data_IF_668255602572
#
_entry.id   IF_668255602572
#
_cell.length_a   1.000
_cell.length_b   1.000
_cell.length_c   1.000
_cell.angle_alpha   90.00
_cell.angle_beta   90.00
_cell.angle_gamma   90.00
#
_symmetry.space_group_name_H-M   'P 1'
#
loop_
_entity.id
_entity.type
_entity.pdbx_description
1 polymer ?
#
# COMPACT_ATOMS: atom_id res chain seq x y z
N UNK A 1 21.77 -22.34 6.06
CA UNK A 1 20.40 -22.54 6.72
C UNK A 1 20.36 -21.60 7.83
N UNK A 2 21.30 -21.92 8.44
CA UNK A 2 21.11 -21.61 9.78
C UNK A 2 21.43 -19.64 10.33
N UNK A 3 22.34 -19.02 9.18
CA UNK A 3 22.21 -17.98 8.90
C UNK A 3 21.15 -16.99 8.42
N UNK A 4 20.51 -17.70 7.54
CA UNK A 4 19.53 -17.17 6.75
C UNK A 4 18.23 -16.91 7.79
N UNK A 5 17.61 -17.94 8.88
CA UNK A 5 17.18 -18.24 9.99
C UNK A 5 17.52 -17.18 11.06
N UNK A 6 18.51 -17.02 11.31
CA UNK A 6 18.89 -15.60 11.95
C UNK A 6 19.05 -14.12 11.29
N UNK A 7 19.23 -14.30 10.43
CA UNK A 7 18.85 -12.69 9.29
C UNK A 7 17.52 -12.59 9.17
N UNK A 8 16.66 -13.60 8.88
CA UNK A 8 15.32 -13.32 8.45
C UNK A 8 15.10 -13.21 10.35
N UNK A 9 15.04 -13.51 11.29
CA UNK A 9 14.88 -13.48 12.88
C UNK A 9 15.23 -11.60 12.93
N UNK A 10 16.23 -11.42 12.92
CA UNK A 10 17.14 -9.73 13.12
C UNK A 10 16.04 -9.16 12.11
N UNK A 11 15.83 -9.05 10.75
CA UNK A 11 14.77 -8.42 10.11
C UNK A 11 13.64 -8.31 11.01
N UNK A 12 13.06 -9.06 11.02
CA UNK A 12 11.33 -9.07 11.67
C UNK A 12 11.62 -8.23 12.95
N UNK A 13 12.36 -8.69 13.76
CA UNK A 13 12.64 -7.96 15.06
C UNK A 13 12.83 -6.58 14.88
N UNK A 14 13.44 -5.78 14.05
CA UNK A 14 13.66 -4.79 13.84
C UNK A 14 12.80 -4.38 13.07
N UNK A 15 11.74 -4.50 12.30
CA UNK A 15 10.61 -3.84 11.41
C UNK A 15 9.50 -4.34 12.45
N UNK A 16 9.40 -4.92 13.77
CA UNK A 16 8.54 -4.93 14.46
C UNK A 16 8.76 -3.60 15.65
N UNK A 17 10.25 -3.58 16.32
CA UNK A 17 10.36 -2.95 17.49
C UNK A 17 10.51 -1.68 16.95
N UNK A 18 11.41 -0.97 16.14
CA UNK A 18 11.71 0.72 15.42
C UNK A 18 10.43 1.02 15.58
N UNK A 19 9.57 0.47 14.28
CA UNK A 19 8.15 1.05 13.78
C UNK A 19 7.23 1.56 15.31
N UNK A 20 7.15 0.36 15.96
CA UNK A 20 6.55 0.30 17.83
C UNK A 20 7.16 1.85 18.47
N UNK A 21 8.57 1.92 18.80
CA UNK A 21 9.17 2.54 19.33
C UNK A 21 8.85 4.33 18.76
N UNK A 22 8.88 4.39 17.43
CA UNK A 22 8.42 5.81 16.76
C UNK A 22 6.82 6.14 16.96
N UNK A 23 5.99 5.03 17.27
CA UNK A 23 4.80 4.95 17.35
C UNK A 23 4.23 5.42 18.75
N UNK A 24 5.10 4.83 19.83
CA UNK A 24 4.84 5.18 21.08
C UNK A 24 5.30 6.50 21.56
N UNK A 25 6.39 7.04 20.53
CA UNK A 25 6.72 8.19 21.10
C UNK A 25 5.65 9.22 20.26
N UNK A 26 5.55 9.30 18.81
CA UNK A 26 4.52 9.78 18.67
C UNK A 26 2.77 9.87 19.60
N UNK A 27 2.73 8.87 19.69
CA UNK A 27 1.15 9.04 20.84
C UNK A 27 1.46 9.50 21.32
N UNK A 28 2.54 10.01 22.18
CA UNK A 28 3.03 10.43 23.87
C UNK A 28 2.78 11.83 23.41
N UNK A 29 3.00 12.52 22.25
CA UNK A 29 3.88 13.57 21.74
C UNK A 29 2.14 14.38 21.48
N UNK A 30 0.40 13.18 21.56
CA UNK A 30 -0.71 13.55 21.00
C UNK A 30 -0.68 13.61 18.82
N UNK A 31 0.21 13.65 18.59
CA UNK A 31 0.30 13.58 16.96
C UNK A 31 -0.63 12.65 16.87
N UNK A 32 -1.67 13.11 15.68
CA UNK A 32 -3.02 12.45 15.10
C UNK A 32 -2.03 11.37 13.98
N UNK A 33 -2.32 10.37 13.85
CA UNK A 33 -1.92 9.72 12.28
C UNK A 33 -1.06 9.04 12.95
N UNK A 34 -0.51 8.85 14.13
CA UNK A 34 1.16 8.72 14.34
C UNK A 34 1.60 7.32 13.91
N UNK A 35 0.72 6.33 13.49
CA UNK A 35 1.15 5.37 13.62
C UNK A 35 1.38 4.99 11.57
N UNK A 36 1.00 5.48 10.97
CA UNK A 36 1.47 5.93 9.30
C UNK A 36 2.62 6.30 9.28
N UNK A 37 2.50 7.62 9.89
CA UNK A 37 3.94 8.63 10.23
C UNK A 37 5.14 7.70 11.18
N UNK A 38 4.87 6.60 11.96
CA UNK A 38 5.84 6.30 12.80
C UNK A 38 6.76 5.03 12.00
N UNK A 39 5.66 4.40 10.93
CA UNK A 39 6.32 3.17 9.85
C UNK A 39 6.83 4.46 9.03
N UNK A 40 6.47 4.95 8.39
CA UNK A 40 7.13 5.98 7.11
C UNK A 40 8.85 6.64 7.90
N UNK A 41 9.01 7.16 9.49
CA UNK A 41 10.38 7.44 9.62
C UNK A 41 10.89 6.09 9.87
N UNK A 42 10.52 4.79 10.57
CA UNK A 42 11.38 3.79 10.95
C UNK A 42 11.48 2.93 8.86
N UNK A 43 10.53 3.01 8.30
CA UNK A 43 10.88 2.37 7.43
C UNK A 43 12.13 3.37 6.23
N UNK A 44 12.00 4.71 6.34
CA UNK A 44 13.62 5.45 5.56
C UNK A 44 14.43 5.45 6.70
N UNK A 45 14.57 5.34 7.86
CA UNK A 45 15.83 5.22 8.59
C UNK A 45 16.27 3.56 8.45
N UNK A 46 15.39 2.61 8.35
CA UNK A 46 16.01 1.49 8.19
C UNK A 46 16.05 0.92 6.64
N UNK A 47 15.64 1.91 5.60
CA UNK A 47 16.17 2.36 4.81
C UNK A 47 17.39 2.84 4.22
N UNK A 48 17.75 2.74 2.40
CA UNK A 48 19.05 2.80 1.77
C UNK A 48 19.54 4.33 2.16
N UNK A 49 18.37 5.33 2.49
CA UNK A 49 18.98 6.09 2.43
C UNK A 49 19.99 6.57 3.68
N UNK A 50 19.38 5.87 5.16
CA UNK A 50 19.96 5.99 6.19
C UNK A 50 20.36 4.68 6.74
N UNK A 51 20.18 3.55 6.98
CA UNK A 51 21.12 2.65 7.05
C UNK A 51 21.54 2.01 6.42
N UNK A 52 21.09 1.79 4.79
CA UNK A 52 22.26 1.56 3.91
C UNK A 52 23.03 2.36 3.54
N UNK A 53 23.35 4.10 3.80
CA UNK A 53 24.63 4.89 3.85
C UNK A 53 25.39 4.63 4.67
N UNK A 54 25.08 3.93 5.89
CA UNK A 54 26.06 3.73 6.95
C UNK A 54 26.53 3.00 7.38
N UNK A 55 25.78 1.80 6.77
CA UNK A 55 26.48 0.34 6.71
C UNK A 55 25.80 -0.41 5.81
N UNK A 56 26.45 -0.34 4.22
CA UNK A 56 25.76 -1.20 3.17
C UNK A 56 26.14 -2.31 3.56
N UNK A 57 26.71 -3.24 3.78
CA UNK A 57 27.16 -4.51 3.41
C UNK A 57 26.23 -5.22 4.21
N UNK A 58 25.71 -4.79 5.56
CA UNK A 58 24.83 -4.87 6.60
C UNK A 58 23.39 -5.04 5.73
N UNK A 59 23.02 -3.96 5.61
CA UNK A 59 21.68 -3.37 5.01
C UNK A 59 21.17 -4.57 3.79
N UNK A 60 22.80 -4.16 2.45
CA UNK A 60 22.33 -5.29 1.23
C UNK A 60 22.32 -6.07 2.23
N UNK A 61 22.43 -7.66 2.85
CA UNK A 61 22.52 -8.69 3.42
C UNK A 61 21.28 -8.74 4.52
N UNK A 62 20.87 -7.93 4.84
CA UNK A 62 19.34 -7.87 6.09
C UNK A 62 18.33 -7.93 5.06
N UNK A 63 18.47 -6.78 3.93
CA UNK A 63 17.01 -6.07 3.03
C UNK A 63 16.93 -6.66 2.14
N UNK A 64 17.83 -6.22 0.98
CA UNK A 64 18.08 -6.40 -0.13
C UNK A 64 18.39 -7.95 -0.79
N UNK A 65 19.18 -8.62 -0.05
CA UNK A 65 19.15 -9.84 -0.69
C UNK A 65 19.70 -10.11 -2.09
N UNK A 66 20.60 -11.25 -2.31
CA UNK A 66 20.89 -11.74 -3.41
C UNK A 66 22.84 -10.61 -3.02
N UNK A 67 23.19 -10.66 -1.93
CA UNK A 67 24.57 -9.57 -1.96
C UNK A 67 25.48 -10.76 -2.51
N UNK A 68 25.61 -11.85 -2.61
CA UNK A 68 26.84 -12.36 -3.07
C UNK A 68 26.95 -12.70 -4.57
N UNK A 69 25.45 -12.11 -5.57
CA UNK A 69 25.46 -11.91 -6.77
C UNK A 69 25.45 -11.02 -7.49
N UNK A 70 25.44 -9.69 -6.70
CA UNK A 70 25.65 -8.62 -6.55
C UNK A 70 26.90 -8.55 -6.98
N UNK A 71 28.13 -9.02 -5.11
CA UNK A 71 29.07 -8.51 -5.86
C UNK A 71 30.24 -8.85 -6.81
N UNK A 72 29.55 -10.19 -7.76
CA UNK A 72 29.22 -11.21 -8.72
C UNK A 72 29.63 -10.17 -9.80
N UNK A 73 28.48 -9.66 -9.75
CA UNK A 73 28.00 -8.38 -10.84
C UNK A 73 28.86 -7.26 -10.91
N UNK A 74 28.92 -6.72 -10.00
CA UNK A 74 29.82 -5.38 -10.15
C UNK A 74 31.41 -6.14 -10.32
N UNK A 75 31.67 -7.12 -10.25
CA UNK A 75 32.84 -7.93 -10.55
C UNK A 75 33.04 -8.01 -11.98
N UNK A 76 32.09 -8.84 -12.65
CA UNK A 76 31.77 -8.87 -13.93
C UNK A 76 31.96 -7.50 -14.92
N UNK A 77 31.17 -6.17 -14.68
CA UNK A 77 31.70 -5.30 -14.92
C UNK A 77 32.06 -4.48 -14.74
N UNK A 78 33.04 -4.84 -13.97
CA UNK A 78 34.71 -3.95 -13.81
C UNK A 78 35.65 -4.68 -14.79
N UNK A 79 35.65 -5.89 -14.65
CA UNK A 79 36.73 -6.99 -15.68
C UNK A 79 36.41 -6.73 -17.03
N UNK A 80 34.64 -6.44 -17.21
CA UNK A 80 34.00 -6.07 -19.10
C UNK A 80 35.08 -4.50 -19.13
N UNK A 81 34.84 -3.31 -18.25
CA UNK A 81 35.70 -2.06 -19.06
C UNK A 81 36.87 -2.63 -18.97
N UNK A 82 37.54 -3.34 -18.36
CA UNK A 82 39.14 -3.80 -17.75
C UNK A 82 39.28 -3.77 -19.07
N UNK A 83 38.78 -5.18 -19.74
CA UNK A 83 38.68 -5.90 -21.20
C UNK A 83 38.95 -5.00 -22.48
N UNK A 84 37.69 -4.13 -22.55
CA UNK A 84 37.57 -3.04 -23.71
C UNK A 84 38.38 -2.13 -23.57
N UNK A 85 38.93 -1.13 -22.01
CA UNK A 85 39.86 -0.83 -22.44
C UNK A 85 41.69 -1.32 -22.86
N UNK A 86 41.93 -2.14 -22.37
CA UNK A 86 42.80 -2.89 -23.13
C UNK A 86 42.89 -3.13 -24.46
N UNK A 87 41.57 -3.48 -25.32
CA UNK A 87 41.58 -3.82 -26.66
C UNK A 87 41.62 -2.90 -26.97
N UNK A 88 41.11 -1.38 -26.95
CA UNK A 88 40.93 -0.14 -27.23
C UNK A 88 42.65 0.63 -27.23
N UNK A 89 43.56 -0.08 -26.39
CA UNK A 89 44.78 0.26 -26.39
C UNK A 89 45.64 -0.53 -27.22
N UNK A 90 45.16 -1.52 -27.28
CA UNK A 90 46.01 -2.27 -28.42
C UNK A 90 45.56 -2.32 -29.99
N UNK A 91 44.94 -1.14 -30.03
CA UNK A 91 43.83 -1.09 -31.84
C UNK A 91 43.49 -2.45 -32.30
N UNK A 92 42.56 -2.88 -31.28
CA UNK A 92 41.88 -3.92 -31.93
C UNK A 92 40.36 -3.04 -32.66
N UNK A 93 40.04 -4.20 -34.18
CA UNK A 93 39.49 -3.29 -35.03
C UNK A 93 38.21 -2.85 -34.53
N UNK A 94 37.25 -1.83 -34.76
CA UNK A 94 35.88 -1.51 -33.98
C UNK A 94 34.69 -2.19 -34.41
N UNK A 95 35.00 -3.42 -35.29
CA UNK A 95 33.81 -4.27 -35.53
C UNK A 95 33.95 -5.08 -34.53
N UNK A 96 35.19 -5.67 -33.92
CA UNK A 96 35.35 -6.55 -32.91
C UNK A 96 35.29 -6.25 -31.42
N UNK A 97 35.37 -4.38 -31.17
CA UNK A 97 34.40 -3.88 -30.16
C UNK A 97 33.53 -3.81 -30.24
N UNK A 98 32.67 -3.66 -31.01
CA UNK A 98 31.31 -4.02 -31.18
C UNK A 98 30.68 -4.85 -30.73
N UNK A 99 31.17 -6.32 -31.04
CA UNK A 99 31.05 -7.47 -31.13
C UNK A 99 31.19 -7.89 -29.58
N UNK A 100 32.62 -7.39 -28.66
CA UNK A 100 32.83 -7.74 -27.39
C UNK A 100 32.21 -6.60 -26.15
N UNK A 101 31.40 -5.32 -26.77
CA UNK A 101 30.48 -4.73 -25.96
C UNK A 101 29.12 -5.86 -26.21
N UNK A 102 28.42 -5.95 -27.06
CA UNK A 102 27.11 -7.24 -27.19
C UNK A 102 27.10 -8.15 -26.54
N UNK A 103 28.42 -8.62 -26.55
CA UNK A 103 28.92 -10.13 -25.50
C UNK A 103 28.46 -9.67 -24.11
N UNK A 104 29.41 -8.85 -23.75
CA UNK A 104 29.52 -8.41 -22.44
C UNK A 104 28.00 -7.98 -22.10
N UNK A 105 27.24 -7.34 -22.77
CA UNK A 105 26.05 -7.10 -22.37
C UNK A 105 25.17 -8.21 -22.18
N UNK A 106 24.76 -8.91 -22.74
CA UNK A 106 24.46 -10.58 -22.97
C UNK A 106 24.53 -11.41 -21.59
N UNK A 107 26.20 -11.25 -21.17
CA UNK A 107 26.75 -11.40 -20.06
C UNK A 107 25.63 -10.97 -18.82
N UNK A 108 26.05 -9.52 -18.62
CA UNK A 108 25.89 -8.85 -17.52
C UNK A 108 23.96 -8.62 -17.51
N UNK A 109 23.44 -8.90 -18.70
CA UNK A 109 22.27 -9.15 -18.52
C UNK A 109 21.75 -10.19 -17.83
N UNK A 110 21.94 -11.60 -17.99
CA UNK A 110 22.12 -12.95 -17.43
C UNK A 110 22.62 -12.61 -15.82
N UNK A 111 23.36 -12.05 -15.60
CA UNK A 111 23.99 -11.84 -14.16
C UNK A 111 22.94 -10.88 -13.54
N UNK A 112 22.68 -10.27 -14.14
CA UNK A 112 21.54 -9.54 -13.68
C UNK A 112 19.94 -9.96 -13.29
N UNK A 113 19.80 -11.22 -14.19
CA UNK A 113 18.70 -11.70 -13.63
C UNK A 113 18.79 -12.93 -12.60
N UNK A 114 20.02 -13.71 -12.29
CA UNK A 114 20.31 -14.32 -11.67
C UNK A 114 20.80 -13.44 -10.02
N UNK A 115 21.00 -12.36 -10.12
CA UNK A 115 21.10 -11.07 -8.82
C UNK A 115 19.42 -10.92 -8.73
N UNK A 116 18.12 -10.57 -9.82
CA UNK A 116 16.82 -10.67 -9.05
C UNK A 116 16.06 -12.02 -9.23
N UNK A 117 16.71 -12.90 -9.20
CA UNK A 117 16.84 -14.30 -8.97
C UNK A 117 16.96 -14.78 -7.62
N UNK A 118 18.25 -14.41 -7.53
CA UNK A 118 18.41 -14.61 -5.79
C UNK A 118 18.00 -13.17 -4.94
N UNK A 119 17.35 -12.63 -4.90
CA UNK A 119 16.68 -11.33 -4.47
C UNK A 119 15.53 -11.75 -4.00
N UNK A 120 14.42 -12.07 -5.31
CA UNK A 120 13.56 -12.60 -4.99
C UNK A 120 13.44 -13.92 -4.20
N UNK A 121 14.25 -14.57 -4.10
CA UNK A 121 14.31 -15.96 -3.20
C UNK A 121 14.67 -15.14 -1.54
N UNK A 122 15.57 -14.66 -1.26
CA UNK A 122 16.55 -14.02 -0.01
C UNK A 122 15.19 -12.92 0.63
N UNK A 123 14.06 -12.36 0.01
CA UNK A 123 12.97 -11.52 0.17
C UNK A 123 11.85 -12.15 0.55
N UNK A 124 11.84 -13.74 0.09
CA UNK A 124 10.84 -14.29 0.98
C UNK A 124 9.93 -14.18 1.76
N UNK A 125 10.55 -14.13 2.91
CA UNK A 125 10.80 -13.93 4.50
C UNK A 125 9.98 -12.66 4.70
N UNK A 126 10.41 -11.91 4.26
CA UNK A 126 10.08 -10.49 4.55
C UNK A 126 8.50 -10.33 3.86
N UNK A 127 8.46 -11.19 2.24
CA UNK A 127 6.66 -10.73 2.21
C UNK A 127 6.04 -11.74 2.61
N UNK A 128 6.06 -12.77 3.59
CA UNK A 128 5.30 -13.59 3.90
C UNK A 128 5.19 -13.12 5.12
N UNK A 129 6.42 -11.96 5.73
CA UNK A 129 6.18 -10.63 6.64
C UNK A 129 4.84 -10.20 7.08
N UNK A 130 4.65 -9.56 5.56
CA UNK A 130 3.59 -8.52 5.10
C UNK A 130 2.60 -9.03 5.00
N UNK A 131 2.61 -10.24 4.39
CA UNK A 131 1.16 -11.10 4.24
C UNK A 131 0.31 -11.47 5.44
N UNK A 132 1.40 -11.61 6.29
CA UNK A 132 0.93 -12.02 7.60
C UNK A 132 0.47 -10.77 8.34
N UNK A 133 1.15 -9.69 8.34
CA UNK A 133 1.31 -8.41 9.12
C UNK A 133 -0.23 -7.77 8.72
N UNK A 134 -0.22 -8.17 7.27
CA UNK A 134 -1.88 -7.86 6.31
C UNK A 134 -2.78 -8.59 7.05
N UNK A 135 -3.07 -9.56 7.36
CA UNK A 135 -3.95 -10.33 7.56
C UNK A 135 -4.33 -10.11 8.69
N UNK A 136 -3.23 -9.44 9.92
CA UNK A 136 -3.62 -8.78 11.03
C UNK A 136 -4.32 -7.79 11.51
N UNK A 137 -3.83 -7.13 10.08
CA UNK A 137 -5.02 -5.44 10.08
C UNK A 137 -6.34 -5.84 9.64
N UNK A 138 -6.86 -6.81 8.81
CA UNK A 138 -7.71 -6.90 8.21
C UNK A 138 -8.44 -7.49 9.54
N UNK A 139 -7.94 -8.80 10.01
CA UNK A 139 -8.87 -9.45 11.15
C UNK A 139 -9.10 -8.84 12.69
N UNK A 140 -8.20 -7.87 12.59
CA UNK A 140 -8.24 -6.59 13.57
C UNK A 140 -9.60 -5.49 13.24
N UNK A 141 -9.41 -4.91 12.46
CA UNK A 141 -10.35 -3.96 11.51
C UNK A 141 -11.87 -4.79 11.81
N UNK A 142 -11.84 -6.22 11.05
CA UNK A 142 -13.28 -7.32 10.96
C UNK A 142 -13.93 -7.39 12.45
N UNK A 143 -12.90 -7.60 13.62
CA UNK A 143 -13.00 -7.68 14.90
C UNK A 143 -13.47 -6.39 15.73
N UNK A 144 -13.19 -5.07 15.20
CA UNK A 144 -13.56 -3.70 15.52
C UNK A 144 -14.94 -3.45 15.32
N UNK A 145 -15.63 -3.84 14.43
CA UNK A 145 -17.26 -3.45 13.67
C UNK A 145 -18.42 -3.75 14.21
N UNK A 146 -18.73 -2.97 15.31
CA UNK A 146 -20.01 -3.04 16.05
C UNK A 146 -21.25 -2.87 14.84
N UNK A 147 -20.90 -2.84 13.93
CA UNK A 147 -22.19 -2.38 12.74
C UNK A 147 -23.17 -3.35 12.73
N UNK A 148 -24.17 -2.57 13.65
CA UNK A 148 -25.74 -3.64 13.54
C UNK A 148 -26.64 -2.18 13.09
N UNK A 149 -27.19 -2.78 11.67
CA UNK A 149 -28.03 -2.31 11.19
C UNK A 149 -28.28 -2.72 10.12
N UNK A 150 -29.50 -2.28 8.97
CA UNK A 150 -30.18 -2.58 8.09
C UNK A 150 -30.10 -1.31 7.28
N UNK A 151 -29.05 -1.55 6.31
CA UNK A 151 -29.00 -0.91 5.08
C UNK A 151 -29.17 -1.71 3.83
N UNK A 152 -30.08 -1.02 2.75
CA UNK A 152 -30.18 -1.95 1.68
C UNK A 152 -29.28 -2.72 0.97
N UNK A 153 -29.13 -3.80 0.62
CA UNK A 153 -28.16 -4.66 0.11
C UNK A 153 -27.31 -4.37 -1.19
N UNK A 154 -28.71 -3.78 -2.02
CA UNK A 154 -28.29 -3.37 -3.79
C UNK A 154 -27.46 -2.04 -3.37
N UNK A 155 -27.84 -1.34 -2.76
CA UNK A 155 -27.77 0.30 -2.82
C UNK A 155 -26.17 -0.03 -1.98
N UNK A 156 -25.77 -0.88 -1.34
CA UNK A 156 -24.60 -0.99 -0.77
C UNK A 156 -23.76 -1.44 -2.03
N UNK A 157 -23.89 -1.84 -2.70
CA UNK A 157 -23.40 -2.83 -3.62
C UNK A 157 -23.26 -2.33 -4.69
N UNK A 158 -24.32 -1.47 -5.47
CA UNK A 158 -23.89 0.04 -6.61
C UNK A 158 -23.08 1.23 -6.43
N UNK A 159 -23.65 1.66 -5.02
CA UNK A 159 -22.39 3.01 -4.34
C UNK A 159 -20.85 2.23 -4.46
N UNK A 160 -20.59 1.29 -3.54
CA UNK A 160 -19.70 0.50 -3.68
C UNK A 160 -18.15 0.19 -5.02
N UNK A 161 -19.19 -0.15 -5.96
CA UNK A 161 -18.94 -0.85 -6.99
C UNK A 161 -18.27 0.88 -7.83
N UNK A 162 -19.55 1.92 -7.63
CA UNK A 162 -18.81 3.01 -8.36
C UNK A 162 -18.08 4.02 -7.71
N UNK A 163 -17.85 3.60 -6.51
CA UNK A 163 -16.87 4.34 -5.40
C UNK A 163 -15.34 3.39 -5.86
N UNK A 164 -15.81 2.65 -6.32
CA UNK A 164 -14.64 1.26 -6.73
C UNK A 164 -13.95 1.54 -8.20
N UNK A 165 -14.81 1.96 -9.05
CA UNK A 165 -14.58 2.39 -10.83
C UNK A 165 -14.10 3.46 -10.81
N UNK A 166 -14.68 4.41 -10.35
CA UNK A 166 -14.40 6.01 -10.89
C UNK A 166 -12.32 5.59 -10.29
N UNK A 167 -12.02 5.75 -8.98
CA UNK A 167 -10.84 5.86 -9.19
C UNK A 167 -9.71 4.92 -9.12
N UNK A 168 -10.31 3.91 -9.77
CA UNK A 168 -9.69 2.95 -10.54
C UNK A 168 -9.16 2.97 -12.00
N UNK A 169 -10.41 3.38 -12.48
CA UNK A 169 -10.36 4.03 -14.23
C UNK A 169 -9.21 5.31 -14.43
N UNK A 170 -9.55 6.31 -13.21
CA UNK A 170 -8.90 7.34 -13.55
C UNK A 170 -7.45 7.55 -13.26
N UNK A 171 -7.22 6.50 -12.24
CA UNK A 171 -6.01 5.94 -12.02
C UNK A 171 -5.10 5.31 -13.01
N UNK A 172 -5.41 4.61 -13.10
CA UNK A 172 -5.06 3.45 -14.23
C UNK A 172 -5.04 4.19 -15.61
N UNK A 173 -5.95 5.31 -16.15
CA UNK A 173 -5.40 6.20 -17.37
C UNK A 173 -4.16 7.14 -16.98
N UNK A 174 -4.40 7.74 -15.60
CA UNK A 174 -3.07 8.43 -15.30
C UNK A 174 -2.02 7.55 -15.67
N UNK A 175 -2.09 6.45 -14.59
CA UNK A 175 -0.55 5.37 -14.88
C UNK A 175 -0.17 5.55 -16.28
N UNK A 176 -1.23 4.89 -16.99
CA UNK A 176 -1.11 4.52 -18.28
C UNK A 176 -0.40 5.38 -18.91
N UNK A 177 -1.17 6.23 -19.32
CA UNK A 177 -0.47 7.81 -20.24
C UNK A 177 0.65 8.35 -19.65
N UNK A 178 0.14 9.11 -18.13
CA UNK A 178 1.65 10.12 -18.27
C UNK A 178 2.77 9.17 -16.98
N UNK A 179 2.49 8.44 -17.24
CA UNK A 179 4.04 7.38 -16.76
C UNK A 179 4.41 6.18 -17.52
N UNK A 180 3.70 6.30 -18.51
CA UNK A 180 3.98 5.37 -19.74
C UNK A 180 4.31 3.92 -18.72
N UNK A 181 3.54 3.15 -18.21
CA UNK A 181 3.18 2.08 -17.68
C UNK A 181 2.71 1.49 -18.29
N UNK A 182 3.02 -0.07 -18.13
CA UNK A 182 2.23 -1.52 -18.36
C UNK A 182 0.88 -1.46 -18.23
N UNK A 183 -0.46 -2.02 -18.63
CA UNK A 183 -1.36 -2.17 -18.65
C UNK A 183 -1.84 -3.15 -17.18
N UNK A 184 -0.82 -4.25 -16.67
CA UNK A 184 -0.86 -4.40 -15.15
C UNK A 184 -0.65 -3.61 -14.35
N UNK A 185 0.33 -2.67 -14.48
CA UNK A 185 0.45 -1.62 -13.81
C UNK A 185 0.16 -0.59 -13.32
N UNK A 186 -0.63 -0.01 -14.31
CA UNK A 186 -1.70 0.71 -14.48
C UNK A 186 -3.14 0.38 -13.20
N UNK A 187 -3.26 -1.04 -13.85
CA UNK A 187 -4.50 -1.89 -13.08
C UNK A 187 -4.50 -1.99 -11.78
N UNK A 188 -3.04 -2.12 -11.49
CA UNK A 188 -2.48 -2.27 -10.00
C UNK A 188 -2.48 -0.87 -9.32
N UNK A 189 -1.84 0.09 -9.82
CA UNK A 189 -1.69 1.38 -9.28
C UNK A 189 -3.70 1.54 -9.04
N UNK A 190 -4.48 2.17 -10.37
CA UNK A 190 -5.98 2.02 -10.30
C UNK A 190 -6.88 0.87 -8.88
N UNK A 191 -6.26 -0.04 -8.45
CA UNK A 191 -6.93 -0.94 -7.74
C UNK A 191 -6.05 -0.27 -6.00
N UNK A 192 -5.23 0.34 -6.13
CA UNK A 192 -4.81 1.34 -5.20
C UNK A 192 -5.51 2.28 -4.87
N UNK A 193 -6.15 2.88 -5.38
CA UNK A 193 -6.60 3.81 -5.55
C UNK A 193 -7.79 4.12 -5.35
N UNK A 194 -8.63 2.41 -5.78
CA UNK A 194 -10.19 2.18 -5.37
C UNK A 194 -10.12 1.53 -3.94
N UNK A 195 -9.28 1.32 -3.25
CA UNK A 195 -9.13 0.75 -1.85
C UNK A 195 -10.16 1.41 -1.19
N UNK A 196 -11.40 0.80 -0.52
CA UNK A 196 -12.57 2.10 0.38
C UNK A 196 -11.55 1.12 1.25
N UNK A 197 -12.69 1.52 2.37
CA UNK A 197 -12.28 1.27 4.06
C UNK A 197 -12.97 -0.07 4.34
N UNK A 198 -12.26 -0.82 4.86
CA UNK A 198 -12.48 -1.93 5.79
C UNK A 198 -13.05 -1.79 6.64
N UNK A 199 -12.73 -0.80 7.85
CA UNK A 199 -13.08 -0.43 9.10
C UNK A 199 -12.93 0.73 9.37
N UNK A 200 -14.38 1.65 9.98
CA UNK A 200 -14.59 2.91 10.41
C UNK A 200 -13.04 3.27 11.35
N UNK A 201 -12.44 4.25 10.94
CA UNK A 201 -12.11 5.13 11.60
C UNK A 201 -12.05 5.12 13.14
N UNK A 202 -11.55 5.88 14.40
CA UNK A 202 -12.22 6.34 15.39
C UNK A 202 -13.29 7.37 16.01
N UNK A 203 -12.85 8.24 14.30
CA UNK A 203 -13.51 9.42 14.02
C UNK A 203 -15.26 8.87 13.56
N UNK A 204 -14.97 8.33 12.26
CA UNK A 204 -16.20 7.70 12.18
C UNK A 204 -17.06 6.93 12.85
N UNK A 205 -16.59 5.87 14.00
CA UNK A 205 -16.93 5.72 15.20
C UNK A 205 -17.76 6.61 16.15
N UNK A 206 -17.53 7.86 15.95
CA UNK A 206 -18.32 8.98 17.31
C UNK A 206 -19.08 9.37 16.00
N UNK A 207 -18.90 9.94 15.04
CA UNK A 207 -19.91 9.72 14.09
C UNK A 207 -21.08 9.32 14.15
N UNK A 208 -21.12 7.68 13.91
CA UNK A 208 -21.72 6.82 13.51
C UNK A 208 -22.62 6.88 14.88
N UNK A 209 -21.97 6.95 15.84
CA UNK A 209 -22.62 6.95 17.43
C UNK A 209 -24.34 8.32 17.57
N UNK A 210 -23.63 9.22 17.11
CA UNK A 210 -24.42 10.46 17.20
C UNK A 210 -25.77 10.64 16.61
N UNK A 211 -25.88 10.17 15.39
CA UNK A 211 -26.72 10.67 14.17
C UNK A 211 -26.98 9.63 13.47
N UNK A 212 -27.89 9.31 12.84
CA UNK A 212 -28.91 8.62 11.70
C UNK A 212 -27.95 7.14 11.48
N UNK A 213 -28.17 6.54 12.15
CA UNK A 213 -26.79 4.80 12.47
C UNK A 213 -26.74 4.49 10.88
N UNK A 214 -27.71 4.59 10.22
CA UNK A 214 -28.07 3.88 8.98
C UNK A 214 -26.79 4.60 7.93
N UNK A 215 -26.38 5.67 7.62
CA UNK A 215 -25.68 6.26 6.85
C UNK A 215 -24.11 5.73 7.28
N UNK A 216 -23.49 5.79 8.25
CA UNK A 216 -22.25 5.16 8.70
C UNK A 216 -22.44 3.73 7.97
N UNK A 217 -23.57 2.58 8.63
CA UNK A 217 -23.13 1.43 8.51
C UNK A 217 -23.07 1.10 6.41
N UNK A 218 -23.85 1.80 6.11
CA UNK A 218 -24.05 2.07 4.54
C UNK A 218 -23.04 2.60 4.32
N UNK A 219 -22.03 3.22 4.45
CA UNK A 219 -20.84 3.56 3.98
C UNK A 219 -19.89 2.52 4.14
N UNK A 220 -19.39 2.00 5.29
CA UNK A 220 -18.93 0.84 5.70
C UNK A 220 -18.97 -0.23 4.81
N UNK A 221 -20.49 -0.51 4.81
CA UNK A 221 -20.61 -1.81 3.39
C UNK A 221 -20.30 -1.32 2.09
N UNK A 222 -20.32 -0.28 1.82
CA UNK A 222 -19.89 0.62 0.42
C UNK A 222 -18.25 0.16 0.19
N UNK A 223 -17.70 0.76 0.98
CA UNK A 223 -16.54 0.80 1.35
C UNK A 223 -15.99 -0.65 1.24
N UNK A 224 -16.10 -1.56 1.90
CA UNK A 224 -15.98 -3.17 1.76
C UNK A 224 -16.04 -3.39 0.99
N UNK A 225 -17.70 -3.40 0.07
CA UNK A 225 -17.55 -3.49 -1.42
C UNK A 225 -16.47 -2.98 -2.59
N UNK A 226 -15.78 -1.80 -2.22
CA UNK A 226 -15.69 -1.05 -3.19
C UNK A 226 -13.65 -2.00 -2.96
N UNK A 227 -13.16 -1.90 -1.83
CA UNK A 227 -12.30 -3.13 -1.76
C UNK A 227 -12.19 -4.08 -2.19
N UNK A 228 -13.21 -4.73 -2.03
CA UNK A 228 -13.58 -6.33 -2.70
C UNK A 228 -13.06 -6.22 -4.35
N UNK A 229 -13.88 -5.10 -4.58
CA UNK A 229 -13.91 -4.68 -6.32
C UNK A 229 -12.43 -4.43 -6.59
N UNK A 230 -11.61 -3.90 -5.91
CA UNK A 230 -10.28 -2.75 -5.53
C UNK A 230 -9.48 -4.53 -5.86
N UNK A 231 -9.71 -5.19 -5.04
CA UNK A 231 -8.92 -6.73 -4.92
C UNK A 231 -8.82 -7.56 -5.94
N UNK A 232 -10.32 -7.71 -6.59
CA UNK A 232 -10.61 -8.35 -8.04
C UNK A 232 -9.70 -8.00 -9.27
N UNK A 233 -9.97 -6.26 -9.22
CA UNK A 233 -8.67 -5.93 -9.83
C UNK A 233 -7.16 -6.21 -9.89
N UNK A 234 -7.07 -5.79 -8.38
CA UNK A 234 -5.24 -6.62 -8.20
C UNK A 234 -4.97 -8.29 -8.75
N UNK A 235 -6.02 -8.90 -8.31
CA UNK A 235 -5.90 -10.41 -8.71
C UNK A 235 -6.10 -10.36 -10.18
N UNK A 236 -6.92 -9.83 -11.02
CA UNK A 236 -6.20 -9.94 -12.07
C UNK A 236 -5.16 -9.45 -13.06
N UNK A 237 -4.82 -7.84 -12.54
CA UNK A 237 -3.18 -7.29 -12.56
C UNK A 237 -2.14 -8.53 -12.34
N UNK A 238 -2.03 -9.11 -11.29
CA UNK A 238 -1.06 -10.32 -10.98
C UNK A 238 -1.14 -11.64 -10.80
N UNK A 239 -2.27 -11.69 -11.53
CA UNK A 239 -2.23 -13.20 -12.13
C UNK A 239 -1.26 -13.76 -13.11
N UNK A 240 -0.81 -13.07 -14.01
CA UNK A 240 0.16 -13.61 -15.69
C UNK A 240 1.02 -13.40 -14.12
N UNK A 241 1.82 -12.84 -13.58
CA UNK A 241 2.51 -12.58 -12.94
C UNK A 241 3.16 -13.58 -11.96
N UNK A 242 2.17 -13.53 -11.17
CA UNK A 242 2.02 -14.19 -9.61
C UNK A 242 1.32 -16.02 -9.38
N UNK A 243 1.05 -16.11 -10.63
CA UNK A 243 -0.03 -17.29 -10.62
C UNK A 243 -0.59 -17.30 -9.31
N UNK A 244 -0.53 -18.89 -8.73
CA UNK A 244 -1.54 -18.92 -7.22
C UNK A 244 -1.18 -17.95 -6.36
N UNK A 245 0.14 -17.59 -6.21
CA UNK A 245 -0.03 -16.09 -4.99
C UNK A 245 -0.67 -15.30 -5.24
N UNK A 246 -1.22 -15.12 -5.99
CA UNK A 246 -2.05 -13.44 -6.52
C UNK A 246 -3.44 -13.78 -6.13
N UNK A 247 -3.85 -15.19 -5.42
CA UNK A 247 -4.98 -15.82 -4.63
C UNK A 247 -4.82 -15.00 -3.44
N UNK A 248 -4.10 -14.48 -2.45
CA UNK A 248 -3.99 -13.36 -1.44
C UNK A 248 -4.93 -12.25 -1.57
N UNK A 249 -5.36 -12.03 -2.70
CA UNK A 249 -6.13 -10.90 -2.88
C UNK A 249 -7.55 -11.31 -2.53
N UNK A 250 -7.87 -12.75 -2.21
CA UNK A 250 -9.29 -12.97 -1.89
C UNK A 250 -9.04 -13.00 -0.51
N UNK A 251 -8.04 -12.69 0.08
CA UNK A 251 -8.06 -12.27 1.89
C UNK A 251 -9.14 -11.37 2.01
N UNK A 252 -10.17 -10.68 1.81
CA UNK A 252 -10.77 -9.43 2.35
C UNK A 252 -11.99 -10.66 2.28
N UNK A 253 -12.08 -11.42 0.97
CA UNK A 253 -13.20 -11.75 0.90
C UNK A 253 -13.66 -12.95 1.73
N UNK A 254 -12.53 -14.04 2.21
CA UNK A 254 -12.52 -15.05 3.04
C UNK A 254 -12.94 -14.23 4.75
N UNK A 255 -12.35 -13.11 4.94
CA UNK A 255 -12.67 -12.14 6.47
C UNK A 255 -13.49 -11.90 6.35
N UNK A 256 -14.56 -11.61 5.06
CA UNK A 256 -15.81 -11.01 5.34
C UNK A 256 -17.01 -11.27 6.58
N UNK A 257 -17.19 -12.65 6.35
CA UNK A 257 -18.03 -13.52 7.52
C UNK A 257 -17.59 -12.93 8.67
N UNK A 258 -16.57 -12.95 9.14
CA UNK A 258 -15.99 -12.32 10.72
C UNK A 258 -16.52 -11.05 10.98
N UNK A 259 -16.86 -10.29 10.01
CA UNK A 259 -17.26 -8.68 10.39
C UNK A 259 -19.12 -9.64 10.87
N UNK A 260 -19.72 -10.15 11.03
CA UNK A 260 -20.46 -10.46 11.01
C UNK A 260 -20.84 -10.72 12.67
N UNK A 261 -19.51 -11.40 13.00
CA UNK A 261 -19.32 -11.84 14.38
C UNK A 261 -19.26 -10.80 15.62
N UNK A 262 -20.15 -10.53 16.55
CA UNK A 262 -19.95 -9.65 17.45
C UNK A 262 -18.57 -10.31 18.20
N UNK A 263 -17.26 -9.72 18.74
CA UNK A 263 -16.25 -9.86 19.50
C UNK A 263 -16.69 -9.63 20.77
N UNK A 264 -16.19 -10.26 21.57
CA UNK A 264 -16.64 -9.93 22.93
C UNK A 264 -15.52 -8.46 23.65
N UNK A 265 -15.80 -8.27 24.41
CA UNK A 265 -15.19 -7.04 24.99
C UNK A 265 -13.57 -7.14 24.68
N UNK A 266 -13.04 -7.96 25.47
CA UNK A 266 -11.69 -8.27 25.46
C UNK A 266 -10.97 -8.47 23.91
N UNK A 267 -11.63 -8.64 23.12
CA UNK A 267 -11.18 -8.55 22.11
C UNK A 267 -10.67 -7.21 20.98
N UNK A 268 -11.61 -6.83 21.61
CA UNK A 268 -11.31 -5.12 21.32
C UNK A 268 -9.83 -4.25 21.41
N UNK A 269 -9.34 -4.74 22.76
CA UNK A 269 -8.08 -4.06 23.23
C UNK A 269 -7.08 -5.04 22.29
N UNK A 270 -7.11 -6.22 22.30
CA UNK A 270 -6.62 -7.06 21.64
C UNK A 270 -6.08 -6.30 19.99
N UNK A 271 -7.62 -5.86 19.21
CA UNK A 271 -7.33 -5.36 18.05
C UNK A 271 -6.77 -4.41 17.91
N UNK A 272 -7.07 -3.12 19.06
CA UNK A 272 -6.17 -2.48 19.17
C UNK A 272 -4.41 -2.07 19.27
N UNK A 273 -4.06 -3.39 20.15
CA UNK A 273 -2.93 -3.56 20.16
C UNK A 273 -2.16 -4.31 18.71
N UNK A 274 -3.02 -4.90 17.76
CA UNK A 274 -2.44 -5.31 16.62
C UNK A 274 -2.09 -4.02 15.93
N UNK A 275 -3.20 -3.16 15.67
CA UNK A 275 -3.01 -2.09 14.55
C UNK A 275 -1.83 -1.38 15.15
N UNK A 276 -1.44 -1.11 16.34
CA UNK A 276 -0.35 -0.29 17.27
C UNK A 276 1.11 -1.24 16.22
N UNK A 277 0.68 -2.26 16.19
CA UNK A 277 2.32 -3.10 15.67
C UNK A 277 2.20 -3.04 14.30
N UNK A 278 1.31 -3.81 13.53
CA UNK A 278 0.99 -4.07 12.04
C UNK A 278 0.90 -3.01 11.49
N UNK A 279 0.22 -1.73 11.47
CA UNK A 279 0.01 -0.64 11.24
C UNK A 279 1.52 -0.16 10.20
N UNK A 280 2.41 0.20 11.04
CA UNK A 280 3.75 0.99 11.19
C UNK A 280 4.08 0.21 10.49
N UNK A 281 4.95 -1.10 11.19
CA UNK A 281 5.51 -2.31 10.75
C UNK A 281 4.89 -2.42 9.18
N UNK A 282 4.08 -2.99 8.69
CA UNK A 282 3.68 -2.80 7.01
C UNK A 282 4.36 -1.73 6.36
N UNK A 283 3.94 -0.51 6.83
CA UNK A 283 4.13 0.92 6.01
C UNK A 283 6.33 0.90 6.01
N UNK A 284 6.81 0.69 7.17
CA UNK A 284 8.29 0.42 7.72
C UNK A 284 8.95 -0.74 6.28
N UNK A 285 8.14 -1.76 6.56
CA UNK A 285 8.62 -2.63 5.49
C UNK A 285 8.43 -2.95 4.33
N UNK A 286 7.30 -1.85 3.57
CA UNK A 286 7.23 -1.27 2.21
C UNK A 286 8.33 -0.06 1.50
N UNK A 287 8.76 0.67 2.89
CA UNK A 287 9.85 1.78 2.38
C UNK A 287 11.18 1.23 2.82
N UNK A 288 11.52 -0.36 3.54
CA UNK A 288 12.91 -0.58 3.78
C UNK A 288 13.30 -0.65 2.44
N UNK A 289 13.19 -1.22 1.34
CA UNK A 289 13.77 -1.30 0.38
C UNK A 289 13.94 0.27 -0.71
N UNK A 290 13.11 0.89 -0.59
CA UNK A 290 13.16 2.10 -1.45
C UNK A 290 13.49 2.96 -1.08
N UNK A 291 14.72 3.60 -1.99
CA UNK A 291 15.86 4.84 -1.66
C UNK A 291 14.19 6.09 -2.38
N UNK A 292 13.82 6.71 -0.78
CA UNK A 292 12.91 7.72 -0.85
C UNK A 292 13.27 9.12 -1.59
N UNK A 293 14.92 9.42 -1.83
CA UNK A 293 14.89 10.48 -2.48
C UNK A 293 14.70 10.62 -4.04
N UNK A 294 15.08 9.41 -4.45
CA UNK A 294 15.74 9.04 -5.83
C UNK A 294 14.06 8.95 -6.45
N UNK A 295 13.07 8.42 -5.15
CA UNK A 295 11.53 7.70 -5.88
C UNK A 295 10.66 9.11 -5.73
N UNK A 296 10.93 10.27 -5.04
CA UNK A 296 10.53 11.40 -5.06
C UNK A 296 10.55 12.31 -5.73
N UNK A 297 9.12 12.03 -6.61
CA UNK A 297 8.69 12.96 -7.87
C UNK A 297 7.73 13.55 -7.54
N UNK A 298 7.90 14.67 -6.95
CA UNK A 298 6.82 15.47 -6.32
C UNK A 298 5.50 15.59 -7.41
N UNK A 299 5.46 15.85 -8.73
CA UNK A 299 3.91 15.70 -9.25
C UNK A 299 3.35 14.53 -9.28
N UNK A 300 4.08 13.24 -9.29
CA UNK A 300 3.25 12.07 -8.83
C UNK A 300 2.15 12.35 -7.73
N UNK A 301 3.18 12.62 -6.82
CA UNK A 301 2.54 12.72 -5.28
C UNK A 301 1.56 13.40 -5.53
N UNK A 302 1.88 14.64 -5.62
CA UNK A 302 0.88 15.72 -6.18
C UNK A 302 -0.85 15.09 -6.24
N UNK A 303 -0.64 14.73 -7.91
CA UNK A 303 -1.65 13.89 -8.33
C UNK A 303 -2.49 12.93 -7.71
N UNK A 304 -1.58 11.85 -6.99
CA UNK A 304 -1.93 11.36 -6.23
C UNK A 304 -2.75 11.36 -5.22
N UNK A 305 -1.95 12.37 -4.47
CA UNK A 305 -2.55 12.73 -3.04
C UNK A 305 -4.10 13.40 -3.50
N UNK A 306 -4.23 14.34 -4.56
CA UNK A 306 -5.92 14.48 -4.80
C UNK A 306 -6.68 13.57 -5.34
N UNK A 307 -6.15 12.68 -6.34
CA UNK A 307 -7.09 11.67 -6.84
C UNK A 307 -7.96 11.09 -5.43
N UNK A 308 -6.48 10.19 -4.68
CA UNK A 308 -6.45 9.76 -3.49
C UNK A 308 -8.15 10.06 -2.51
N UNK A 309 -8.55 11.49 -2.87
CA UNK A 309 -9.44 12.03 -2.17
C UNK A 309 -10.38 11.89 -2.94
N UNK A 310 -10.78 12.81 -3.76
CA UNK A 310 -11.59 13.49 -4.46
C UNK A 310 -12.43 12.03 -5.43
N UNK A 311 -11.44 11.57 -6.02
CA UNK A 311 -11.81 10.28 -7.13
C UNK A 311 -13.15 9.59 -6.58
N UNK A 312 -12.58 9.00 -5.04
CA UNK A 312 -13.40 8.12 -4.39
C UNK A 312 -14.75 8.89 -3.87
N UNK A 313 -14.58 10.28 -3.62
CA UNK A 313 -15.88 11.32 -3.05
C UNK A 313 -16.67 11.31 -4.19
N UNK A 314 -16.26 11.23 -5.59
CA UNK A 314 -17.02 11.91 -6.83
C UNK A 314 -17.62 10.23 -7.20
N UNK A 315 -16.94 8.91 -6.97
CA UNK A 315 -17.14 8.03 -6.98
C UNK A 315 -18.62 7.72 -6.53
N UNK A 316 -18.50 7.87 -5.00
CA UNK A 316 -19.92 7.87 -3.69
C UNK A 316 -21.12 8.22 -4.02
N UNK A 317 -20.75 9.67 -4.42
CA UNK A 317 -21.64 10.72 -4.67
C UNK A 317 -22.27 10.56 -6.21
N UNK A 318 -21.59 9.99 -7.49
CA UNK A 318 -22.37 9.06 -8.57
C UNK A 318 -23.30 8.05 -7.91
N UNK A 319 -22.71 7.11 -7.14
CA UNK A 319 -23.16 5.71 -6.61
C UNK A 319 -24.52 6.36 -6.04
N UNK A 320 -24.43 7.24 -4.90
CA UNK A 320 -25.82 7.52 -4.69
C UNK A 320 -26.67 8.34 -5.35
N UNK A 321 -26.10 8.86 -5.91
CA UNK A 321 -27.16 9.79 -7.02
C UNK A 321 -27.98 8.97 -8.16
N UNK A 322 -27.44 8.07 -8.73
CA UNK A 322 -27.76 7.35 -9.85
C UNK A 322 -28.69 6.30 -9.30
N UNK A 323 -28.55 5.57 -7.96
CA UNK A 323 -29.16 5.07 -7.53
C UNK A 323 -29.74 5.19 -6.34
N UNK A 324 -29.45 6.15 -5.35
CA UNK A 324 -29.98 6.48 -3.87
C UNK A 324 -31.61 7.07 -4.20
N UNK A 325 -31.54 7.97 -5.46
CA UNK A 325 -32.51 8.52 -5.38
C UNK A 325 -32.65 10.21 -4.08
N UNK A 326 -31.49 10.08 -4.43
CA UNK A 326 -31.24 11.33 -3.12
C UNK A 326 -30.48 12.30 -3.63
N UNK A 327 -31.04 13.61 -3.16
CA UNK A 327 -30.42 15.16 -3.68
C UNK A 327 -29.06 15.22 -3.47
N UNK A 328 -28.55 16.02 -4.22
CA UNK A 328 -26.78 15.98 -4.68
C UNK A 328 -26.06 16.42 -3.57
N UNK A 329 -27.17 17.23 -2.97
CA UNK A 329 -26.52 17.75 -1.36
C UNK A 329 -26.11 16.64 -0.30
N UNK A 330 -27.48 15.66 0.20
CA UNK A 330 -27.06 14.72 0.76
C UNK A 330 -26.27 13.62 0.15
N UNK A 331 -25.86 13.17 -1.40
CA UNK A 331 -25.35 12.67 -1.61
C UNK A 331 -23.42 13.34 -1.35
N UNK A 332 -23.55 14.08 -1.15
CA UNK A 332 -21.62 14.83 -1.67
C UNK A 332 -21.55 14.66 0.30
N UNK A 333 -22.67 14.83 1.24
CA UNK A 333 -22.08 14.41 2.55
C UNK A 333 -21.85 13.18 2.78
N UNK A 334 -22.68 12.51 2.13
CA UNK A 334 -22.76 10.67 2.46
C UNK A 334 -21.68 10.23 1.70
N UNK A 335 -21.28 10.64 0.87
CA UNK A 335 -19.68 10.21 0.21
C UNK A 335 -18.35 10.83 1.14
N UNK A 336 -18.82 11.25 2.13
CA UNK A 336 -17.78 11.95 2.76
C UNK A 336 -16.53 11.21 3.15
N UNK A 337 -17.46 10.05 4.38
CA UNK A 337 -16.96 8.77 5.17
C UNK A 337 -16.30 7.67 3.92
N UNK A 338 -16.74 7.53 2.68
CA UNK A 338 -15.93 6.39 1.61
C UNK A 338 -14.73 6.74 1.46
N UNK A 339 -14.29 8.05 1.82
CA UNK A 339 -12.90 8.03 1.60
C UNK A 339 -12.20 7.70 3.01
N UNK A 340 -11.81 6.51 2.67
CA UNK A 340 -10.64 5.67 3.85
C UNK A 340 -9.82 6.82 4.38
N UNK A 341 -9.51 6.23 5.85
CA UNK A 341 -7.89 6.35 6.51
C UNK A 341 -7.40 6.16 5.99
N UNK A 342 -6.66 5.61 5.01
CA UNK A 342 -5.76 4.97 4.27
C UNK A 342 -4.85 3.72 4.62
N UNK A 343 -5.42 3.43 5.64
CA UNK A 343 -5.16 1.94 6.04
C UNK A 343 -5.22 0.91 4.74
N UNK A 344 -6.23 0.80 4.15
CA UNK A 344 -6.68 -0.26 3.10
C UNK A 344 -6.10 0.02 1.86
N UNK A 345 -5.44 1.46 1.98
CA UNK A 345 -4.63 1.64 0.46
C UNK A 345 -3.16 1.41 0.68
N UNK A 346 -3.06 1.48 2.56
CA UNK A 346 -1.60 1.09 2.57
C UNK A 346 -1.25 -0.51 2.66
N UNK A 347 -2.48 -1.33 2.52
CA UNK A 347 -2.05 -2.96 2.33
C UNK A 347 -1.84 -3.24 1.07
N UNK A 348 -3.02 -2.74 0.09
CA UNK A 348 -2.87 -2.98 -0.93
C UNK A 348 -1.70 -2.54 -1.62
N UNK A 349 -1.39 -1.26 -1.66
CA UNK A 349 0.15 -0.86 -2.39
C UNK A 349 1.61 -1.83 -1.35
N UNK A 350 1.32 -2.03 -0.64
CA UNK A 350 2.08 -3.19 0.35
C UNK A 350 2.22 -4.11 -0.44
N UNK A 351 1.22 -4.62 -0.55
CA UNK A 351 1.15 -5.79 -1.66
C UNK A 351 1.74 -5.97 -3.03
N UNK A 352 1.11 -5.11 -3.74
CA UNK A 352 1.56 -4.95 -4.87
C UNK A 352 2.78 -4.38 -5.50
N UNK A 353 3.13 -3.85 -4.33
CA UNK A 353 5.04 -3.51 -4.58
C UNK A 353 5.78 -5.00 -4.02
N UNK A 354 5.47 -5.49 -3.08
CA UNK A 354 6.14 -6.83 -2.75
C UNK A 354 5.61 -7.82 -3.68
N UNK A 355 4.56 -7.69 -4.76
CA UNK A 355 4.52 -8.56 -5.59
C UNK A 355 5.38 -7.95 -7.17
N UNK A 356 5.89 -7.18 -7.01
CA UNK A 356 6.94 -6.76 -8.07
C UNK A 356 6.32 -6.49 -9.11
N UNK A 357 4.85 -5.87 -9.06
CA UNK A 357 3.86 -5.53 -9.87
C UNK A 357 3.99 -3.46 -9.98
N UNK A 358 3.71 -2.94 -8.76
CA UNK A 358 4.21 -1.47 -8.61
C UNK A 358 5.10 -1.52 -8.18
N UNK A 359 5.77 -0.24 -9.05
CA UNK A 359 7.18 0.08 -9.03
C UNK A 359 7.63 1.05 -7.87
N UNK A 360 8.85 1.50 -7.42
CA UNK A 360 8.81 2.18 -6.08
C UNK A 360 7.97 3.54 -5.75
N UNK A 361 8.30 4.40 -7.11
CA UNK A 361 8.03 5.76 -7.39
C UNK A 361 6.59 5.17 -7.20
N UNK A 362 5.30 4.87 -7.70
CA UNK A 362 4.24 4.65 -7.62
C UNK A 362 3.91 4.32 -5.85
N UNK A 363 4.63 3.22 -5.81
CA UNK A 363 4.47 2.82 -4.19
C UNK A 363 4.51 4.16 -3.53
N UNK A 364 5.72 4.81 -3.34
CA UNK A 364 5.83 6.18 -2.33
C UNK A 364 4.73 6.84 -2.42
N UNK A 365 4.55 7.50 -3.70
CA UNK A 365 3.06 7.97 -4.16
C UNK A 365 2.39 7.84 -2.92
N UNK A 366 1.81 6.44 -3.17
CA UNK A 366 0.22 5.50 -2.87
C UNK A 366 0.93 6.20 -1.10
N UNK A 367 1.54 5.60 -0.54
CA UNK A 367 2.25 5.63 0.98
C UNK A 367 2.12 6.88 1.44
N UNK A 368 2.12 8.37 0.81
CA UNK A 368 2.12 9.50 1.13
C UNK A 368 0.69 9.70 0.69
N UNK A 369 0.04 9.58 -0.04
CA UNK A 369 -1.34 9.65 0.04
C UNK A 369 -2.19 8.81 1.05
N UNK A 370 -2.14 7.71 1.60
CA UNK A 370 -2.52 6.92 2.50
C UNK A 370 -1.88 7.28 3.76
N UNK A 371 -1.04 8.29 4.05
CA UNK A 371 -0.89 9.59 5.12
C UNK A 371 -1.55 10.35 5.13
N UNK A 372 -1.38 11.84 3.75
CA UNK A 372 -2.70 12.34 3.71
C UNK A 372 -3.93 12.19 3.92
N UNK A 373 -4.78 11.23 3.67
CA UNK A 373 -5.81 10.73 3.84
C UNK A 373 -5.75 10.49 5.61
N UNK A 374 -5.26 9.79 6.04
CA UNK A 374 -5.58 9.95 7.60
C UNK A 374 -5.59 10.77 8.13
N UNK A 375 -4.82 12.07 7.66
CA UNK A 375 -4.48 13.53 8.50
C UNK A 375 -5.31 14.20 8.13
N UNK A 376 -5.87 14.11 6.91
CA UNK A 376 -7.12 14.96 6.58
C UNK A 376 -8.17 14.16 7.04
N UNK A 377 -8.66 13.51 7.62
CA UNK A 377 -9.90 12.33 8.06
C UNK A 377 -10.69 13.41 9.09
N UNK A 378 -9.88 13.58 10.04
CA UNK A 378 -10.61 14.91 10.91
C UNK A 378 -11.50 15.95 10.35
N UNK A 379 -10.84 16.24 9.51
CA UNK A 379 -11.26 17.67 9.04
C UNK A 379 -12.08 17.72 7.85
N UNK A 380 -12.25 16.50 6.93
CA UNK A 380 -13.48 15.73 6.30
C UNK A 380 -14.46 15.38 7.07
N UNK A 381 -14.36 14.95 8.17
CA UNK A 381 -15.33 14.32 9.26
C UNK A 381 -16.27 15.91 9.68
N UNK A 382 -15.66 16.70 9.84
CA UNK A 382 -16.45 18.01 10.30
C UNK A 382 -17.27 18.23 9.21
N UNK A 383 -17.30 18.29 8.05
CA UNK A 383 -17.18 18.69 7.19
C UNK A 383 -18.86 18.04 6.85
N UNK A 384 -18.76 16.60 7.28
CA UNK A 384 -20.04 15.73 7.09
C UNK A 384 -20.62 16.09 7.94
N UNK A 385 -20.24 16.83 9.28
CA UNK A 385 -21.95 16.89 10.58
C UNK A 385 -21.63 18.73 10.35
N UNK A 386 -21.58 19.55 9.80
CA UNK A 386 -21.76 21.05 10.26
C UNK A 386 -22.66 21.57 10.05
N UNK A 387 -23.55 20.50 8.72
CA UNK A 387 -24.97 20.85 8.19
C UNK A 387 -25.91 20.05 8.87
N UNK A 388 -26.35 19.86 9.08
CA UNK A 388 -27.79 18.88 9.42
C UNK A 388 -28.40 20.16 9.89
N UNK A 389 -29.53 20.66 8.55
CA UNK A 389 -30.80 21.55 9.74
C UNK A 389 -31.35 20.91 10.36
N UNK A 390 -31.11 19.84 11.00
CA UNK A 390 -32.49 19.47 12.15
C UNK A 390 -31.80 19.36 13.99
N UNK A 391 -30.37 20.18 13.20
CA UNK A 391 -29.89 19.97 15.04
C UNK A 391 -30.39 21.10 15.75
N UNK A 392 -31.04 22.05 15.63
CA UNK A 392 -31.26 23.77 16.19
C UNK A 392 -33.02 23.09 16.43
N UNK A 393 -33.59 22.42 16.42
CA UNK A 393 -34.68 21.72 16.79
C UNK A 393 -35.07 20.90 17.68
N UNK A 394 -34.52 20.70 19.00
CA UNK A 394 -34.64 20.11 19.93
C UNK A 394 -34.35 20.70 21.43
#
# INVERSE_FOLDING_TARGET
MRELVINSSIQHTLLLCIPLVFAVILKITKLKSWSLIAGAIAGVLLGPAVFGSVAPDYWENLFQGGAQEHVQYVELERQQETDLLAAQKLGVGEGVILQMKADHQYELHAMQDKWRDAQWDDQRPLRGFVIVLIILIFLSGSLRCKVRGTAPPMMSLSVGVWAAIIPCGLGSLLAYYFWDTGVSVALAFGACLAAGPWTLSRWEQRVADDSELGGAILMLRCGRVALLVACCIALYATWQTQGIMSLVWLLPLILLPLTWIVPPKNLRWLSAGIDYVAIPSVMATSLVLIHPIESLSLWPILVVVLLCADSRWIGGIIGLALLGGRNSENAMRLAIPLVDSGVSQLCLAALLFWAGVLPASLTVAVLLGAIFLDRTAPIRMKFARQDSPFSDKQ
#
